data_IF_254666163481
#
_entry.id   IF_254666163481
#
_cell.length_a   1.000
_cell.length_b   1.000
_cell.length_c   1.000
_cell.angle_alpha   90.00
_cell.angle_beta   90.00
_cell.angle_gamma   90.00
#
_symmetry.space_group_name_H-M   'P 1'
#
loop_
_entity.id
_entity.type
_entity.pdbx_description
1 polymer ?
#
# COMPACT_ATOMS: atom_id res chain seq x y z
N UNK A 1 19.34 5.40 -5.74
CA UNK A 1 18.81 4.28 -6.45
C UNK A 1 19.49 2.95 -6.59
N UNK A 2 18.92 1.80 -6.07
CA UNK A 2 19.46 0.91 -5.87
C UNK A 2 19.82 0.45 -7.09
N UNK A 3 21.19 -0.77 -7.22
CA UNK A 3 21.37 -0.50 -8.96
C UNK A 3 22.09 -2.04 -8.43
N UNK A 4 20.75 -2.77 -7.89
CA UNK A 4 21.05 -4.35 -7.19
C UNK A 4 20.69 -5.26 -8.65
N UNK A 5 19.86 -4.99 -9.57
CA UNK A 5 19.65 -5.53 -10.66
C UNK A 5 19.65 -4.37 -12.08
N UNK A 6 19.96 -4.62 -12.92
CA UNK A 6 19.48 -3.89 -14.37
C UNK A 6 18.10 -4.91 -15.22
N UNK A 7 17.33 -4.12 -14.86
CA UNK A 7 15.99 -4.45 -15.42
C UNK A 7 16.24 -4.82 -16.69
N UNK A 8 16.00 -6.00 -17.59
CA UNK A 8 15.99 -6.64 -19.05
C UNK A 8 15.65 -5.60 -20.12
N UNK A 9 14.16 -4.82 -19.78
CA UNK A 9 13.64 -4.33 -21.02
C UNK A 9 14.00 -2.85 -20.55
N UNK A 10 15.52 -2.21 -19.78
CA UNK A 10 15.63 -0.82 -19.37
C UNK A 10 16.20 -0.34 -21.16
N UNK A 11 15.58 0.41 -21.67
CA UNK A 11 15.87 1.42 -22.69
C UNK A 11 15.32 0.19 -23.91
N UNK A 12 14.73 0.01 -23.91
CA UNK A 12 13.70 -0.90 -25.51
C UNK A 12 14.05 0.06 -25.67
N UNK A 13 14.81 -1.10 -26.94
CA UNK A 13 14.79 0.05 -28.26
C UNK A 13 13.37 -0.20 -29.40
N UNK A 14 12.44 -1.14 -28.70
CA UNK A 14 11.62 -1.39 -30.00
C UNK A 14 10.33 -1.25 -28.73
N UNK A 15 9.88 -0.74 -27.82
CA UNK A 15 8.57 -0.93 -26.93
C UNK A 15 7.31 -1.36 -27.57
N UNK A 16 6.51 -2.19 -26.98
CA UNK A 16 5.01 -1.85 -27.73
C UNK A 16 4.78 -1.00 -27.53
N UNK A 17 3.52 -0.48 -28.05
CA UNK A 17 2.83 1.27 -28.32
C UNK A 17 2.09 1.41 -27.87
N UNK A 18 1.19 -0.08 -27.22
CA UNK A 18 0.32 -0.19 -26.14
C UNK A 18 0.40 -0.33 -24.75
N UNK A 19 1.31 -0.96 -24.44
CA UNK A 19 2.32 -1.12 -23.09
C UNK A 19 2.89 0.39 -22.43
N UNK A 20 3.66 1.05 -23.67
CA UNK A 20 3.49 2.99 -23.51
C UNK A 20 2.54 3.54 -23.13
N UNK A 21 1.39 3.04 -23.97
CA UNK A 21 0.03 3.88 -23.54
C UNK A 21 -0.80 3.67 -22.26
N UNK A 22 -0.50 2.24 -21.78
CA UNK A 22 -0.94 1.57 -20.63
C UNK A 22 -0.14 2.43 -19.62
N UNK A 23 1.23 2.50 -19.41
CA UNK A 23 1.92 3.00 -18.07
C UNK A 23 1.54 3.92 -18.12
N UNK A 24 1.74 4.55 -19.12
CA UNK A 24 1.30 6.61 -18.86
C UNK A 24 0.24 6.79 -18.43
N UNK A 25 -0.87 6.02 -18.91
CA UNK A 25 -2.08 6.30 -18.21
C UNK A 25 -2.47 5.91 -16.68
N UNK A 26 -1.38 4.78 -16.35
CA UNK A 26 -1.33 4.49 -15.15
C UNK A 26 -0.60 5.19 -14.24
N UNK A 27 0.28 5.73 -14.71
CA UNK A 27 1.40 6.42 -13.81
C UNK A 27 0.93 7.83 -12.89
N UNK A 28 1.55 7.85 -11.84
CA UNK A 28 0.87 9.23 -11.62
C UNK A 28 1.91 10.11 -11.06
N UNK A 29 3.27 9.93 -11.84
CA UNK A 29 3.99 10.60 -12.18
C UNK A 29 4.06 11.57 -13.14
N UNK A 30 4.26 13.03 -12.94
CA UNK A 30 3.63 14.02 -13.63
C UNK A 30 4.35 14.06 -14.94
N UNK A 31 5.88 13.78 -14.78
CA UNK A 31 6.90 13.39 -16.35
C UNK A 31 6.68 12.19 -17.31
N UNK A 32 6.29 11.43 -16.04
CA UNK A 32 5.63 10.30 -16.70
C UNK A 32 4.46 10.07 -18.06
N UNK A 33 3.10 11.11 -17.27
CA UNK A 33 2.30 11.43 -18.33
C UNK A 33 2.47 12.12 -19.21
N UNK A 34 3.57 12.73 -19.31
CA UNK A 34 3.64 13.85 -20.47
C UNK A 34 4.70 13.05 -20.92
N UNK A 35 5.70 12.29 -20.97
CA UNK A 35 6.38 11.78 -22.04
C UNK A 35 6.93 10.22 -20.97
N UNK A 36 6.15 9.13 -21.64
CA UNK A 36 6.86 7.84 -21.17
C UNK A 36 8.22 7.02 -21.89
N UNK A 37 8.89 7.21 -21.30
CA UNK A 37 10.33 6.32 -22.10
C UNK A 37 10.60 4.86 -21.38
N UNK A 38 11.64 4.16 -22.02
CA UNK A 38 11.87 2.70 -22.05
C UNK A 38 12.48 3.08 -20.92
N UNK A 39 13.20 4.05 -20.20
CA UNK A 39 14.33 3.88 -18.65
C UNK A 39 13.19 4.13 -17.83
N UNK A 40 11.93 4.23 -18.29
CA UNK A 40 11.07 4.59 -16.82
C UNK A 40 11.19 3.17 -15.94
N UNK A 41 10.93 3.30 -14.62
CA UNK A 41 10.15 1.98 -13.92
C UNK A 41 9.05 1.19 -14.24
N UNK A 42 8.27 2.40 -14.19
CA UNK A 42 6.65 1.91 -15.09
C UNK A 42 6.95 1.09 -16.19
N UNK A 43 7.81 1.71 -16.87
CA UNK A 43 7.44 0.53 -18.62
C UNK A 43 8.94 -0.60 -18.00
N UNK A 44 9.39 -0.95 -17.69
CA UNK A 44 10.25 -2.08 -17.55
C UNK A 44 9.48 -2.72 -16.06
N UNK A 45 9.66 -1.94 -15.22
CA UNK A 45 8.47 -2.97 -14.32
C UNK A 45 7.30 -3.71 -15.05
N UNK A 46 6.65 -3.12 -15.64
CA UNK A 46 5.49 -3.99 -16.63
C UNK A 46 5.91 -4.57 -17.40
N UNK A 47 7.21 -4.42 -18.33
CA UNK A 47 7.35 -4.72 -19.70
C UNK A 47 7.70 -6.45 -19.53
N UNK A 48 8.74 -6.22 -17.89
CA UNK A 48 8.90 -7.71 -17.72
C UNK A 48 7.54 -9.17 -17.44
N UNK A 49 7.13 -8.80 -17.09
CA UNK A 49 5.24 -9.31 -16.59
C UNK A 49 4.45 -9.58 -18.09
N UNK A 50 4.36 -8.40 -18.70
CA UNK A 50 3.90 -8.91 -20.31
C UNK A 50 4.70 -9.73 -21.42
N UNK A 51 6.23 -9.55 -21.44
CA UNK A 51 7.00 -9.56 -21.81
C UNK A 51 7.40 -11.36 -21.87
N UNK A 52 7.66 -11.41 -20.34
CA UNK A 52 8.49 -12.91 -20.00
C UNK A 52 7.12 -13.75 -19.42
N UNK A 53 6.02 -13.14 -18.84
CA UNK A 53 5.02 -13.91 -18.62
C UNK A 53 3.67 -14.62 -19.56
N UNK A 54 3.87 -14.20 -20.61
CA UNK A 54 2.74 -14.04 -21.71
C UNK A 54 3.52 -14.00 -22.90
N UNK A 55 2.29 -15.13 -23.50
CA UNK A 55 2.76 -15.31 -24.89
C UNK A 55 2.51 -13.99 -25.93
N UNK A 56 2.82 -13.81 -26.94
CA UNK A 56 2.17 -12.86 -28.30
C UNK A 56 0.61 -12.36 -28.06
N UNK A 57 -0.32 -13.54 -28.05
CA UNK A 57 -1.48 -13.60 -28.11
C UNK A 57 -2.28 -12.77 -26.92
N UNK A 58 -1.90 -13.94 -25.98
CA UNK A 58 -2.27 -13.37 -23.74
C UNK A 58 -1.95 -11.81 -24.13
N UNK A 59 -0.52 -11.50 -24.61
CA UNK A 59 0.04 -9.82 -24.18
C UNK A 59 -1.25 -8.92 -24.82
N UNK A 60 -1.09 -8.71 -25.79
CA UNK A 60 -1.73 -8.23 -26.62
C UNK A 60 -3.41 -8.24 -26.19
N UNK A 61 -3.78 -9.30 -26.12
CA UNK A 61 -5.19 -9.56 -25.63
C UNK A 61 -5.53 -8.97 -24.12
N UNK A 62 -4.10 -8.82 -23.27
CA UNK A 62 -3.84 -8.43 -21.56
C UNK A 62 -3.87 -6.88 -22.28
N UNK A 63 -2.91 -6.03 -23.18
CA UNK A 63 -3.28 -4.53 -23.27
C UNK A 63 -4.33 -4.28 -23.78
N UNK A 64 -5.09 -4.93 -24.41
CA UNK A 64 -6.64 -4.32 -25.33
C UNK A 64 -7.64 -4.29 -23.63
N UNK A 65 -7.46 -5.10 -23.51
CA UNK A 65 -8.24 -6.00 -22.07
C UNK A 65 -8.20 -4.50 -20.75
N UNK A 66 -6.89 -4.11 -20.32
CA UNK A 66 -6.50 -3.57 -19.55
C UNK A 66 -6.89 -2.08 -20.20
N UNK A 67 -6.66 -2.02 -21.25
CA UNK A 67 -6.81 -0.33 -21.91
C UNK A 67 -8.63 -0.34 -21.80
N UNK A 68 -9.55 -1.29 -21.77
CA UNK A 68 -10.52 -1.07 -22.22
C UNK A 68 -11.27 -1.06 -19.73
N UNK A 69 -10.83 -1.58 -19.34
CA UNK A 69 -10.78 -1.37 -17.88
C UNK A 69 -10.35 -0.32 -17.44
N UNK A 70 -9.33 0.19 -17.62
CA UNK A 70 -8.86 1.35 -17.21
C UNK A 70 -10.15 2.63 -17.70
N UNK A 71 -10.13 3.69 -16.73
CA UNK A 71 -11.00 4.99 -16.88
C UNK A 71 -10.49 5.61 -18.24
N UNK A 72 -11.38 5.69 -19.26
CA UNK A 72 -11.37 6.69 -19.99
C UNK A 72 -11.45 8.32 -19.78
N UNK A 73 -11.21 8.80 -18.40
CA UNK A 73 -11.53 10.01 -17.80
C UNK A 73 -10.25 10.20 -17.50
N UNK A 74 -10.11 11.78 -18.04
CA UNK A 74 -8.71 13.09 -17.55
C UNK A 74 -8.56 12.23 -16.09
N UNK A 75 -6.82 12.04 -15.64
CA UNK A 75 -6.60 11.89 -14.30
C UNK A 75 -7.19 10.84 -13.64
N UNK A 76 -8.28 10.18 -14.24
CA UNK A 76 -8.78 8.97 -13.11
C UNK A 76 -8.20 7.38 -14.12
N UNK A 77 -7.77 6.76 -12.82
CA UNK A 77 -7.31 5.45 -13.36
C UNK A 77 -8.39 4.04 -12.99
N UNK A 78 -8.57 4.15 -11.75
CA UNK A 78 -9.80 2.98 -11.13
C UNK A 78 -11.20 3.61 -11.70
N UNK A 79 -11.31 2.17 -12.72
CA UNK A 79 -13.22 2.23 -12.59
C UNK A 79 -13.49 1.26 -12.83
N UNK A 80 -14.57 0.80 -12.14
CA UNK A 80 -15.25 -0.55 -11.02
C UNK A 80 -16.24 -1.33 -12.14
N UNK A 81 -15.99 -2.33 -12.39
CA UNK A 81 -16.50 -3.50 -13.72
C UNK A 81 -17.06 -4.96 -12.72
N UNK A 82 -18.50 -4.85 -12.87
CA UNK A 82 -18.72 -5.94 -12.43
C UNK A 82 -18.33 -7.43 -13.39
N UNK A 83 -18.58 -8.36 -12.77
CA UNK A 83 -18.05 -9.56 -13.38
C UNK A 83 -18.44 -9.57 -14.50
N UNK A 84 -20.06 -9.94 -14.63
CA UNK A 84 -20.86 -10.46 -16.02
C UNK A 84 -20.81 -9.16 -17.18
N UNK A 85 -20.52 -7.91 -16.69
CA UNK A 85 -19.74 -6.76 -17.61
C UNK A 85 -18.79 -7.35 -18.41
N UNK A 86 -17.84 -7.75 -17.78
CA UNK A 86 -16.50 -8.41 -18.27
C UNK A 86 -16.74 -9.53 -19.24
N UNK A 87 -17.43 -10.41 -19.06
CA UNK A 87 -18.14 -11.85 -19.55
C UNK A 87 -18.18 -11.09 -21.29
N UNK A 88 -19.77 -10.01 -20.88
CA UNK A 88 -20.21 -9.67 -22.49
C UNK A 88 -19.20 -8.82 -23.19
N UNK A 89 -17.99 -8.05 -22.56
CA UNK A 89 -16.90 -7.37 -23.33
C UNK A 89 -15.89 -8.91 -23.76
N UNK A 90 -15.72 -9.86 -23.51
CA UNK A 90 -15.25 -11.11 -23.84
C UNK A 90 -15.82 -11.49 -25.19
N UNK A 91 -17.09 -11.56 -24.72
CA UNK A 91 -18.21 -12.53 -26.04
C UNK A 91 -18.28 -11.46 -27.31
N UNK A 92 -18.03 -9.81 -26.95
CA UNK A 92 -17.89 -9.24 -27.93
C UNK A 92 -16.81 -8.46 -28.61
N UNK A 93 -16.17 -8.27 -28.23
CA UNK A 93 -14.37 -8.21 -28.04
C UNK A 93 -13.51 -9.42 -28.35
N UNK A 94 -13.61 -10.62 -27.70
CA UNK A 94 -13.07 -11.74 -28.00
C UNK A 94 -11.87 -11.78 -27.99
N UNK A 95 -11.05 -11.00 -26.23
CA UNK A 95 -9.96 -11.04 -25.78
C UNK A 95 -9.47 -12.69 -25.57
N UNK A 96 -10.61 -13.58 -25.05
CA UNK A 96 -10.43 -14.97 -25.44
C UNK A 96 -11.52 -15.38 -25.84
N UNK A 97 -11.36 -16.98 -26.26
CA UNK A 97 -12.18 -17.58 -26.75
C UNK A 97 -13.62 -18.47 -26.62
N UNK A 98 -13.28 -18.33 -25.05
CA UNK A 98 -14.66 -18.80 -24.56
C UNK A 98 -14.66 -18.24 -23.04
N UNK A 99 -15.80 -18.20 -22.22
CA UNK A 99 -15.85 -17.52 -20.59
C UNK A 99 -15.09 -18.33 -19.96
N UNK A 100 -15.28 -19.56 -19.71
CA UNK A 100 -14.08 -20.16 -18.89
C UNK A 100 -12.79 -19.86 -19.31
N UNK A 101 -12.06 -19.67 -20.51
CA UNK A 101 -10.47 -19.41 -20.29
C UNK A 101 -10.28 -18.03 -20.19
N UNK A 102 -11.78 -17.08 -20.28
CA UNK A 102 -11.38 -15.58 -19.93
C UNK A 102 -11.70 -15.82 -18.16
N UNK A 103 -11.90 -16.55 -17.50
CA UNK A 103 -11.84 -16.44 -15.96
C UNK A 103 -10.40 -16.99 -15.68
N UNK A 104 -9.66 -17.89 -16.31
CA UNK A 104 -8.11 -18.20 -16.47
C UNK A 104 -7.41 -16.84 -16.77
N UNK A 105 -7.75 -16.25 -17.73
CA UNK A 105 -6.86 -14.81 -18.01
C UNK A 105 -7.12 -13.79 -17.10
N UNK A 106 -8.52 -13.66 -16.48
CA UNK A 106 -8.17 -12.83 -15.31
C UNK A 106 -7.54 -12.85 -13.97
N UNK A 107 -7.92 -14.88 -13.94
CA UNK A 107 -7.09 -14.78 -12.63
C UNK A 107 -5.25 -15.00 -12.77
N UNK A 108 -4.78 -15.20 -14.34
CA UNK A 108 -3.53 -14.48 -14.48
C UNK A 108 -2.76 -13.63 -14.27
N UNK A 109 -3.84 -12.45 -15.09
CA UNK A 109 -3.71 -10.82 -14.62
C UNK A 109 -4.03 -10.28 -13.38
N UNK A 110 -4.53 -10.73 -12.11
CA UNK A 110 -4.72 -10.66 -10.79
C UNK A 110 -3.36 -11.66 -10.47
N UNK A 111 -3.18 -12.86 -10.88
CA UNK A 111 -1.76 -13.19 -10.10
C UNK A 111 -0.76 -12.52 -9.87
N UNK A 112 -0.58 -11.54 -11.66
CA UNK A 112 0.86 -10.83 -11.69
C UNK A 112 0.27 -9.40 -11.30
N UNK A 113 -0.70 -9.03 -10.37
CA UNK A 113 -1.34 -7.64 -9.75
C UNK A 113 -1.54 -6.57 -10.92
N UNK A 114 -2.30 -6.81 -12.32
CA UNK A 114 -2.24 -6.20 -13.26
C UNK A 114 -3.87 -5.75 -13.27
N UNK A 115 -4.51 -6.77 -12.75
CA UNK A 115 -6.15 -6.04 -11.99
C UNK A 115 -6.15 -6.48 -10.48
N UNK A 116 -7.18 -6.14 -10.09
CA UNK A 116 -7.50 -6.53 -8.71
C UNK A 116 -9.12 -6.41 -8.78
N UNK A 117 -9.22 -6.83 -7.43
CA UNK A 117 -10.89 -7.40 -7.38
C UNK A 117 -11.34 -7.05 -6.08
N UNK A 118 -12.78 -6.77 -5.60
CA UNK A 118 -13.01 -6.71 -4.54
C UNK A 118 -14.53 -7.07 -4.45
N UNK A 119 -15.66 -7.22 -3.41
CA UNK A 119 -17.04 -7.64 -3.53
C UNK A 119 -17.78 -6.88 -2.95
N UNK A 120 -17.34 -5.31 -3.15
CA UNK A 120 -18.14 -4.11 -3.16
C UNK A 120 -18.24 -3.93 -1.56
N UNK A 121 -17.51 -3.93 -0.67
CA UNK A 121 -17.87 -3.58 0.32
C UNK A 121 -18.23 -3.93 1.57
N UNK A 122 -18.92 -5.18 1.39
CA UNK A 122 -20.18 -5.85 2.41
C UNK A 122 -20.30 -5.48 3.65
N UNK A 123 -19.82 -4.72 4.17
CA UNK A 123 -19.60 -4.52 5.26
C UNK A 123 -20.35 -3.42 6.42
N UNK A 124 -20.86 -3.75 7.64
CA UNK A 124 -21.54 -2.72 8.64
C UNK A 124 -20.64 -2.01 9.94
N UNK A 125 -20.41 -0.93 10.22
CA UNK A 125 -19.85 -1.40 11.59
C UNK A 125 -19.53 -1.83 12.81
N UNK A 126 -20.76 -3.40 12.71
CA UNK A 126 -21.11 -4.01 13.51
C UNK A 126 -20.79 -5.38 12.84
N UNK A 127 -20.16 -5.54 11.59
CA UNK A 127 -19.51 -6.95 10.91
C UNK A 127 -20.45 -7.24 10.04
N UNK A 128 -19.72 -7.89 8.82
CA UNK A 128 -20.29 -8.19 7.72
C UNK A 128 -22.10 -8.39 7.89
N UNK A 129 -22.32 -7.61 6.40
CA UNK A 129 -23.84 -7.94 6.18
C UNK A 129 -24.40 -9.21 6.21
N UNK A 130 -25.12 -9.78 6.68
CA UNK A 130 -25.74 -10.75 6.79
C UNK A 130 -26.22 -11.73 5.21
N UNK A 131 -26.23 -12.38 4.61
CA UNK A 131 -26.57 -13.69 3.86
C UNK A 131 -26.27 -12.96 2.72
N UNK A 132 -24.67 -12.48 2.47
CA UNK A 132 -23.86 -12.23 1.46
C UNK A 132 -22.88 -13.05 0.55
N UNK A 133 -22.97 -13.24 -0.48
CA UNK A 133 -21.92 -13.85 -0.84
C UNK A 133 -20.82 -13.47 -1.70
N UNK A 134 -19.62 -14.27 -1.82
CA UNK A 134 -18.36 -13.54 -1.92
C UNK A 134 -18.14 -14.84 -3.41
N UNK A 135 -18.85 -14.72 -3.93
CA UNK A 135 -18.71 -15.68 -5.27
C UNK A 135 -17.80 -14.76 -6.53
N UNK A 136 -17.58 -15.60 -7.62
CA UNK A 136 -16.86 -14.96 -8.37
C UNK A 136 -17.48 -14.08 -9.16
N UNK A 137 -18.93 -14.33 -9.41
CA UNK A 137 -20.03 -13.39 -10.11
C UNK A 137 -20.31 -12.49 -9.52
N UNK A 138 -20.04 -12.18 -8.37
CA UNK A 138 -20.17 -10.65 -7.14
C UNK A 138 -19.14 -9.88 -7.52
N UNK A 139 -17.84 -10.13 -7.85
CA UNK A 139 -16.63 -9.78 -7.70
C UNK A 139 -16.67 -8.22 -9.00
N UNK A 140 -16.20 -7.21 -8.10
CA UNK A 140 -16.01 -5.98 -9.27
C UNK A 140 -14.48 -5.91 -9.67
N UNK A 141 -14.13 -5.53 -10.49
CA UNK A 141 -12.81 -5.40 -11.31
C UNK A 141 -12.34 -3.60 -12.02
N UNK A 142 -10.86 -3.45 -11.27
CA UNK A 142 -10.16 -2.58 -11.89
C UNK A 142 -9.05 -2.85 -12.47
N UNK A 143 -8.34 -1.72 -12.98
CA UNK A 143 -7.00 -1.41 -12.93
C UNK A 143 -6.40 -0.80 -11.54
N UNK A 144 -5.62 -1.55 -10.86
CA UNK A 144 -5.05 -0.69 -9.63
C UNK A 144 -4.55 0.49 -10.36
N UNK A 145 -3.51 1.60 -9.10
CA UNK A 145 -2.73 2.35 -9.22
C UNK A 145 -1.08 1.72 -8.72
N UNK A 146 -0.27 1.77 -9.44
CA UNK A 146 1.00 1.69 -8.76
C UNK A 146 1.69 1.17 -7.71
N UNK A 147 1.12 2.25 -6.78
CA UNK A 147 1.18 2.06 -4.99
C UNK A 147 -0.14 2.82 -4.90
N UNK A 148 -0.73 2.59 -3.91
CA UNK A 148 -0.66 0.86 -3.31
C UNK A 148 -1.77 0.43 -4.29
N UNK A 149 -0.86 -0.91 -5.05
CA UNK A 149 -1.45 -1.72 -5.77
C UNK A 149 -0.65 -2.30 -6.90
N UNK A 150 -0.51 -2.11 -8.55
CA UNK A 150 0.03 -3.51 -8.99
C UNK A 150 1.68 -3.70 -8.42
N UNK A 151 2.50 -2.21 -8.01
CA UNK A 151 3.65 -2.67 -7.87
C UNK A 151 3.95 -3.51 -6.59
N UNK A 152 3.19 -3.12 -5.87
CA UNK A 152 2.89 -3.84 -4.61
C UNK A 152 2.82 -5.03 -4.57
N UNK A 153 1.61 -5.59 -5.31
CA UNK A 153 1.13 -6.87 -5.24
C UNK A 153 2.21 -7.68 -6.12
N UNK A 154 2.82 -7.51 -6.89
CA UNK A 154 3.97 -8.21 -7.30
C UNK A 154 5.07 -8.63 -6.37
N UNK A 155 5.56 -7.61 -5.31
CA UNK A 155 5.93 -7.77 -3.92
C UNK A 155 5.93 -8.39 -2.83
N UNK A 156 4.31 -8.33 -3.16
CA UNK A 156 3.46 -9.92 -2.12
C UNK A 156 3.87 -11.20 -3.30
N UNK A 157 4.31 -11.69 -3.81
CA UNK A 157 4.45 -12.68 -4.98
C UNK A 157 5.78 -13.10 -4.64
N UNK A 158 6.01 -14.60 -4.03
CA UNK A 158 7.46 -14.92 -3.47
C UNK A 158 7.91 -14.99 -5.43
N UNK A 159 6.94 -15.82 -5.68
CA UNK A 159 7.52 -16.64 -6.97
C UNK A 159 7.90 -16.14 -7.85
N UNK A 160 7.09 -15.10 -8.38
CA UNK A 160 7.03 -13.90 -9.15
C UNK A 160 8.69 -13.03 -9.10
N UNK A 161 8.76 -12.60 -7.65
CA UNK A 161 9.88 -11.74 -7.36
C UNK A 161 11.21 -13.01 -7.35
N UNK A 162 11.07 -14.11 -7.80
CA UNK A 162 12.08 -14.95 -7.80
C UNK A 162 12.79 -14.69 -9.51
N UNK A 163 11.60 -14.60 -10.32
CA UNK A 163 11.69 -14.91 -11.82
C UNK A 163 12.25 -13.36 -11.76
N UNK A 164 11.37 -12.41 -11.53
CA UNK A 164 11.35 -10.87 -12.01
C UNK A 164 12.43 -9.82 -10.48
N UNK A 165 13.31 -10.21 -10.13
CA UNK A 165 13.80 -9.56 -8.80
C UNK A 165 13.67 -7.63 -9.06
N UNK A 166 13.92 -7.29 -9.95
CA UNK A 166 13.99 -5.84 -10.34
C UNK A 166 12.50 -5.53 -10.20
N UNK A 167 11.00 -6.06 -9.94
CA UNK A 167 10.36 -5.85 -9.69
C UNK A 167 10.11 -5.03 -8.42
N UNK A 168 11.37 -5.15 -7.25
CA UNK A 168 11.73 -5.08 -6.17
C UNK A 168 11.99 -3.36 -6.18
N UNK A 169 12.92 -2.80 -7.08
CA UNK A 169 12.96 -1.59 -7.54
C UNK A 169 11.87 -1.25 -8.46
N UNK A 170 10.96 -1.53 -8.71
CA UNK A 170 9.82 -0.83 -9.46
C UNK A 170 8.91 -0.44 -8.27
N UNK A 171 8.97 -1.48 -7.46
CA UNK A 171 8.18 -0.97 -6.29
C UNK A 171 8.94 0.24 -5.32
N UNK A 172 9.61 0.22 -5.20
CA UNK A 172 10.96 1.11 -4.62
C UNK A 172 10.62 2.46 -5.26
N UNK A 173 10.77 2.36 -6.61
CA UNK A 173 10.81 3.69 -7.54
C UNK A 173 9.39 4.39 -7.22
N UNK A 174 8.18 3.58 -7.87
CA UNK A 174 7.14 4.38 -7.52
C UNK A 174 6.47 4.64 -6.06
N UNK A 175 7.16 4.16 -4.84
CA UNK A 175 6.81 4.92 -3.54
C UNK A 175 7.27 6.23 -3.51
N UNK A 176 8.51 6.28 -4.56
CA UNK A 176 9.14 7.72 -4.18
C UNK A 176 9.04 8.99 -5.29
N UNK A 177 9.21 8.31 -6.53
CA UNK A 177 9.17 9.20 -7.74
C UNK A 177 7.49 10.28 -7.95
N UNK A 178 6.92 9.76 -7.75
CA UNK A 178 5.74 10.39 -7.84
C UNK A 178 5.51 11.65 -6.74
N UNK A 179 5.98 11.42 -5.21
CA UNK A 179 6.08 12.19 -4.34
C UNK A 179 7.31 13.43 -4.28
N UNK A 180 8.44 12.81 -5.10
CA UNK A 180 9.18 13.98 -4.86
C UNK A 180 9.61 15.54 -5.34
N UNK A 181 8.11 15.62 -5.79
CA UNK A 181 8.04 17.18 -6.09
C UNK A 181 6.76 17.34 -5.65
N UNK A 182 5.48 16.98 -4.94
CA UNK A 182 4.72 17.26 -4.81
C UNK A 182 4.70 17.01 -2.70
N UNK A 183 5.50 16.54 -1.87
CA UNK A 183 5.42 16.33 -0.91
C UNK A 183 5.68 17.45 -0.07
N UNK A 184 5.99 18.74 -0.55
CA UNK A 184 5.76 19.87 0.58
C UNK A 184 4.28 20.42 0.39
N UNK A 185 3.54 20.03 -0.24
CA UNK A 185 2.19 20.25 -0.81
C UNK A 185 0.73 19.41 0.02
N UNK A 186 1.63 18.33 0.05
CA UNK A 186 0.76 17.00 0.84
C UNK A 186 -0.15 17.69 2.30
N UNK A 187 -1.31 18.07 2.75
CA UNK A 187 -2.03 18.36 3.66
C UNK A 187 -1.86 17.60 4.46
N UNK A 188 -2.24 18.17 5.70
CA UNK A 188 -2.37 17.04 6.98
C UNK A 188 -3.37 15.68 6.78
N UNK A 189 -2.89 14.80 7.70
CA UNK A 189 -3.54 13.44 7.01
C UNK A 189 -3.39 12.79 5.66
N UNK A 190 -2.36 13.50 4.61
CA UNK A 190 -1.75 12.95 3.56
C UNK A 190 -3.46 12.30 2.43
N UNK A 191 -3.74 13.51 2.77
CA UNK A 191 -4.99 13.31 1.36
C UNK A 191 -5.27 12.19 0.71
N UNK A 192 -5.15 11.03 1.55
CA UNK A 192 -5.34 9.80 0.19
C UNK A 192 -3.96 9.14 0.10
N UNK A 193 -3.21 9.95 -0.09
CA UNK A 193 -1.76 9.41 -0.77
C UNK A 193 -0.59 9.41 0.32
N UNK A 194 -1.02 9.99 1.57
CA UNK A 194 -0.07 9.34 3.02
C UNK A 194 -0.58 8.35 3.30
N UNK A 195 -0.21 7.72 4.20
CA UNK A 195 -1.00 6.76 5.11
C UNK A 195 -0.94 7.14 6.57
N UNK A 196 -2.27 6.92 7.28
CA UNK A 196 -2.73 7.48 8.63
C UNK A 196 -1.77 6.31 9.76
N UNK A 197 -1.36 7.14 11.19
CA UNK A 197 -0.45 6.45 11.63
C UNK A 197 -1.49 6.48 13.29
N UNK A 198 -1.39 5.00 13.38
CA UNK A 198 -2.69 4.56 14.33
C UNK A 198 -1.72 3.95 15.65
N UNK A 199 -1.69 5.19 16.55
CA UNK A 199 -1.25 4.76 18.43
C UNK A 199 -1.49 3.67 18.97
N UNK A 200 -1.18 2.90 19.65
CA UNK A 200 -1.23 1.88 20.68
C UNK A 200 -2.66 2.15 21.26
N UNK A 201 -3.51 1.02 20.80
CA UNK A 201 -4.88 1.29 21.87
C UNK A 201 -4.21 1.58 23.10
N UNK A 202 -3.47 0.87 23.84
CA UNK A 202 -3.93 0.71 25.39
C UNK A 202 -3.42 2.26 25.62
N UNK A 203 -2.53 3.11 24.62
CA UNK A 203 -2.28 4.54 24.71
C UNK A 203 -3.60 4.85 24.72
N UNK A 204 -4.45 4.81 24.30
CA UNK A 204 -5.55 5.90 24.01
C UNK A 204 -7.15 4.98 24.80
N UNK A 205 -7.27 4.29 25.31
CA UNK A 205 -8.19 3.86 25.57
C UNK A 205 -8.75 4.26 27.13
N UNK A 206 -7.46 5.43 27.86
CA UNK A 206 -8.43 6.08 28.62
C UNK A 206 -9.11 7.39 28.23
N UNK A 207 -9.22 7.58 27.24
CA UNK A 207 -10.40 8.71 26.51
C UNK A 207 -11.71 8.36 26.71
N UNK A 208 -12.72 8.69 27.04
CA UNK A 208 -13.81 8.61 27.01
C UNK A 208 -15.03 9.15 25.49
N UNK A 209 -13.85 10.17 24.81
CA UNK A 209 -13.89 10.68 23.84
C UNK A 209 -12.98 10.52 22.48
N UNK A 210 -12.63 9.71 22.42
CA UNK A 210 -11.35 9.11 21.02
C UNK A 210 -12.56 8.49 19.90
N UNK A 211 -12.78 8.79 18.75
CA UNK A 211 -13.33 8.31 17.73
C UNK A 211 -12.82 6.99 17.24
N UNK A 212 -14.14 5.95 17.22
CA UNK A 212 -13.81 4.62 17.04
C UNK A 212 -12.91 3.83 15.87
N UNK A 213 -13.15 5.05 14.74
CA UNK A 213 -11.82 5.10 13.68
C UNK A 213 -10.61 4.77 14.27
N UNK A 214 -9.96 5.62 14.94
CA UNK A 214 -8.65 5.19 15.65
C UNK A 214 -8.19 4.09 16.36
N UNK A 215 -9.02 3.43 16.73
CA UNK A 215 -8.63 2.17 17.27
C UNK A 215 -8.98 0.66 16.16
N UNK A 216 -7.93 0.24 16.51
CA UNK A 216 -7.81 -0.82 15.73
C UNK A 216 -8.59 -1.88 15.68
N UNK A 217 -9.07 -2.36 16.75
CA UNK A 217 -9.94 -3.10 17.77
C UNK A 217 -11.28 -2.79 16.67
N UNK A 218 -11.55 -1.82 16.47
CA UNK A 218 -12.37 -1.81 15.73
C UNK A 218 -12.41 -1.93 13.97
N UNK A 219 -11.73 -1.97 13.56
CA UNK A 219 -11.44 -2.47 12.19
C UNK A 219 -11.17 -4.04 12.24
N UNK A 220 -10.69 -4.60 12.91
CA UNK A 220 -10.89 -5.97 13.34
C UNK A 220 -12.16 -6.44 13.59
N UNK A 221 -13.07 -5.75 14.54
CA UNK A 221 -14.08 -6.69 14.55
C UNK A 221 -15.04 -6.35 13.45
N UNK A 222 -14.83 -4.91 12.80
CA UNK A 222 -15.95 -4.56 11.91
C UNK A 222 -15.74 -5.55 10.21
N UNK A 223 -14.46 -6.08 10.34
CA UNK A 223 -13.91 -7.39 9.39
C UNK A 223 -13.95 -8.27 9.67
N UNK A 224 -14.85 -8.47 11.01
CA UNK A 224 -14.40 -10.14 11.25
C UNK A 224 -15.01 -11.00 10.22
N UNK A 225 -14.16 -12.35 10.40
CA UNK A 225 -14.43 -13.48 9.28
C UNK A 225 -13.91 -13.32 8.15
N UNK A 226 -12.96 -12.09 7.87
CA UNK A 226 -12.40 -11.56 6.38
C UNK A 226 -10.99 -10.59 7.25
N UNK A 227 -10.54 -11.55 7.57
CA UNK A 227 -8.93 -11.27 8.56
C UNK A 227 -8.28 -12.20 7.48
N UNK A 228 -7.10 -11.50 6.80
CA UNK A 228 -5.58 -12.33 6.07
C UNK A 228 -4.48 -11.33 6.55
N UNK A 229 -3.63 -12.53 6.82
CA UNK A 229 -1.96 -11.97 7.11
C UNK A 229 -1.05 -12.45 5.83
N UNK A 230 -0.20 -10.95 5.24
CA UNK A 230 0.67 -11.06 4.02
C UNK A 230 1.88 -10.67 4.39
N UNK A 231 2.82 -10.79 3.23
CA UNK A 231 4.02 -10.66 3.45
C UNK A 231 4.20 -9.08 3.66
N UNK A 232 4.95 -8.29 4.19
CA UNK A 232 4.97 -7.01 4.20
C UNK A 232 6.00 -6.44 2.84
N UNK A 233 5.12 -6.18 1.73
CA UNK A 233 5.65 -5.87 0.48
C UNK A 233 7.43 -5.12 0.66
N UNK A 234 7.56 -4.05 1.40
CA UNK A 234 8.24 -3.07 1.51
C UNK A 234 9.33 -4.12 2.19
N UNK A 235 9.49 -4.52 3.30
CA UNK A 235 10.17 -5.52 3.98
C UNK A 235 11.05 -6.69 3.21
N UNK A 236 10.07 -7.49 2.09
CA UNK A 236 11.01 -8.15 0.98
C UNK A 236 11.46 -7.53 0.00
N UNK A 237 10.73 -6.71 -0.72
CA UNK A 237 10.97 -5.76 -1.96
C UNK A 237 12.92 -5.43 -1.37
N UNK A 238 13.14 -4.94 -0.16
CA UNK A 238 14.31 -4.16 0.34
C UNK A 238 15.25 -5.80 0.69
N UNK A 239 14.67 -6.57 1.35
CA UNK A 239 15.28 -8.30 1.25
C UNK A 239 16.12 -8.69 -0.18
N UNK A 240 15.47 -7.96 -1.41
CA UNK A 240 15.73 -8.49 -2.62
C UNK A 240 16.57 -7.67 -2.80
N UNK A 241 16.73 -6.16 -2.58
CA UNK A 241 17.62 -5.19 -2.75
C UNK A 241 19.21 -5.61 -2.42
N UNK A 242 19.25 -6.65 -1.10
CA UNK A 242 20.33 -6.31 -0.04
C UNK A 242 20.64 -5.61 0.50
N UNK A 243 19.19 -4.68 0.90
CA UNK A 243 18.79 -3.65 1.53
C UNK A 243 17.94 -3.81 2.89
N UNK A 244 17.66 -4.92 3.35
CA UNK A 244 16.79 -5.54 4.21
C UNK A 244 17.54 -5.39 5.76
N UNK A 245 16.16 -5.74 6.73
CA UNK A 245 16.66 -6.00 8.20
C UNK A 245 16.46 -7.49 8.54
N UNK A 246 16.93 -7.71 9.74
CA UNK A 246 16.82 -8.74 10.27
C UNK A 246 15.26 -9.16 11.02
N UNK A 247 14.71 -8.37 10.56
CA UNK A 247 12.92 -8.97 11.15
C UNK A 247 12.65 -9.89 9.72
N UNK A 248 11.57 -10.84 9.78
CA UNK A 248 10.93 -11.61 9.06
C UNK A 248 10.09 -10.68 8.18
N UNK A 249 10.07 -11.07 6.63
CA UNK A 249 9.01 -10.30 5.98
C UNK A 249 7.43 -10.47 6.15
N UNK A 250 7.29 -11.70 6.60
CA UNK A 250 6.00 -12.47 6.92
C UNK A 250 5.24 -11.82 7.81
N UNK A 251 3.78 -11.98 7.64
CA UNK A 251 2.62 -11.50 8.52
C UNK A 251 3.21 -10.72 9.27
N UNK A 252 3.25 -9.64 8.05
CA UNK A 252 3.09 -8.11 8.95
C UNK A 252 2.17 -6.63 8.34
N UNK A 253 1.94 -7.31 7.00
CA UNK A 253 0.69 -6.67 6.50
C UNK A 253 -0.78 -7.34 6.83
N UNK A 254 -1.39 -7.07 7.53
CA UNK A 254 -2.97 -7.82 7.92
C UNK A 254 -3.87 -6.84 6.67
N UNK A 255 -4.23 -8.01 6.01
CA UNK A 255 -5.41 -7.64 5.08
C UNK A 255 -7.06 -7.07 5.63
N UNK A 256 -7.62 -6.69 5.41
CA UNK A 256 -9.09 -6.87 6.17
C UNK A 256 -9.94 -6.49 4.87
N UNK A 257 -11.14 -7.29 5.08
CA UNK A 257 -12.55 -7.48 4.35
C UNK A 257 -12.10 -7.58 2.81
N UNK A 258 -12.27 -6.83 1.44
CA UNK A 258 -12.22 -7.24 0.77
C UNK A 258 -10.87 -7.50 0.48
N UNK A 259 -9.79 -6.58 0.77
CA UNK A 259 -7.67 -7.22 0.04
C UNK A 259 -7.91 -8.39 1.28
N UNK A 260 -8.58 -9.09 2.37
CA UNK A 260 -7.84 -10.19 2.77
C UNK A 260 -8.32 -11.32 1.74
N UNK A 261 -9.40 -11.29 1.38
CA UNK A 261 -9.86 -12.34 0.44
C UNK A 261 -9.15 -12.10 -0.87
N UNK A 262 -9.58 -10.51 -1.54
CA UNK A 262 -7.88 -10.81 -2.74
C UNK A 262 -6.75 -11.30 -2.42
N UNK A 263 -5.95 -11.41 -1.29
CA UNK A 263 -4.80 -11.47 -1.08
C UNK A 263 -4.86 -13.04 -0.58
N UNK A 264 -6.08 -13.64 0.03
CA UNK A 264 -6.21 -15.28 -0.14
C UNK A 264 -6.06 -15.39 -1.35
N UNK A 265 -6.81 -15.45 -2.33
CA UNK A 265 -7.57 -15.91 -3.65
C UNK A 265 -6.35 -15.90 -4.46
N UNK A 266 -4.94 -14.77 -4.59
CA UNK A 266 -4.41 -14.74 -4.99
C UNK A 266 -2.79 -15.36 -5.15
N UNK A 267 -3.35 -16.09 -3.44
CA UNK A 267 -1.83 -17.01 -2.87
C UNK A 267 -1.01 -15.90 -2.10
N UNK A 268 -1.47 -14.31 -2.00
CA UNK A 268 -0.60 -13.80 -1.44
C UNK A 268 -0.39 -13.66 0.19
N UNK A 269 -1.45 -13.93 0.69
CA UNK A 269 -1.84 -13.97 1.77
C UNK A 269 -2.64 -15.16 2.54
N UNK A 270 -3.12 -15.66 4.08
CA UNK A 270 -3.56 -16.55 4.15
C UNK A 270 -4.62 -15.64 5.42
N UNK A 271 -5.59 -16.54 5.90
CA UNK A 271 -6.32 -16.24 6.56
C UNK A 271 -6.08 -16.39 8.15
N UNK A 272 -6.18 -15.36 9.02
CA UNK A 272 -5.89 -15.19 10.56
C UNK A 272 -7.48 -14.90 11.11
N UNK A 273 -7.77 -15.15 12.66
CA UNK A 273 -8.51 -15.05 13.29
C UNK A 273 -8.17 -13.76 13.97
N UNK A 274 -9.33 -13.33 14.83
CA UNK A 274 -9.14 -11.69 15.39
C UNK A 274 -8.10 -11.40 16.04
N UNK A 275 -8.00 -12.75 17.06
CA UNK A 275 -7.22 -13.06 18.43
C UNK A 275 -5.56 -13.22 17.95
N UNK A 276 -5.32 -13.92 16.51
CA UNK A 276 -4.01 -14.20 15.92
C UNK A 276 -3.65 -13.13 15.30
N UNK A 277 -4.83 -11.89 15.24
CA UNK A 277 -4.59 -10.48 14.27
C UNK A 277 -4.34 -9.55 15.65
N UNK A 278 -4.53 -9.72 16.67
CA UNK A 278 -3.85 -9.18 17.94
C UNK A 278 -2.75 -9.53 18.46
N UNK A 279 -2.37 -10.49 18.20
CA UNK A 279 -1.48 -11.07 18.28
C UNK A 279 -0.25 -10.55 17.77
N UNK A 280 -0.41 -10.24 16.49
CA UNK A 280 0.67 -9.91 15.54
C UNK A 280 0.50 -8.74 15.81
N UNK A 281 -0.21 -7.40 16.06
CA UNK A 281 0.04 -6.27 16.75
C UNK A 281 0.30 -6.14 17.95
N UNK A 282 0.54 -6.75 18.77
CA UNK A 282 1.20 -6.68 19.95
C UNK A 282 2.68 -6.96 20.09
N UNK A 283 2.85 -7.74 19.03
CA UNK A 283 4.24 -8.32 18.36
C UNK A 283 5.02 -7.26 17.75
N UNK A 284 4.18 -6.71 16.70
CA UNK A 284 4.58 -5.47 16.52
C UNK A 284 4.76 -4.20 17.50
N UNK A 285 4.45 -3.95 18.05
CA UNK A 285 4.58 -2.77 19.33
C UNK A 285 5.67 -3.48 20.38
N UNK A 286 5.46 -4.65 20.66
CA UNK A 286 7.26 -5.21 21.38
C UNK A 286 8.35 -4.76 20.62
N UNK A 287 8.32 -5.19 19.46
CA UNK A 287 9.13 -4.55 18.13
C UNK A 287 9.59 -3.00 17.88
N UNK A 288 8.66 -1.96 18.63
CA UNK A 288 8.18 -0.79 18.73
C UNK A 288 8.18 -0.59 17.08
N UNK A 289 7.21 -0.89 16.01
CA UNK A 289 7.16 -0.82 14.56
C UNK A 289 5.93 0.39 15.02
N UNK A 290 5.08 0.79 13.73
CA UNK A 290 4.41 1.65 13.62
C UNK A 290 3.14 0.93 12.95
N UNK A 291 1.84 1.31 13.81
CA UNK A 291 1.10 0.83 12.65
C UNK A 291 0.32 1.75 12.37
N UNK A 292 -0.24 1.55 10.65
CA UNK A 292 -0.70 2.43 9.76
C UNK A 292 -1.63 2.02 8.92
N UNK A 293 -2.58 2.79 9.05
CA UNK A 293 -3.93 2.49 7.71
C UNK A 293 -3.81 3.57 7.11
N UNK A 294 -4.82 3.31 5.83
CA UNK A 294 -4.95 4.38 4.59
C UNK A 294 -6.73 4.17 4.43
N UNK A 295 -7.45 5.29 4.22
CA UNK A 295 -8.49 5.73 3.75
C UNK A 295 -8.90 6.02 2.07
N UNK A 296 -7.85 5.31 1.49
CA UNK A 296 -7.77 5.46 0.05
C UNK A 296 -8.89 5.09 -0.79
N UNK A 297 -9.59 4.34 -0.37
CA UNK A 297 -10.67 3.84 -0.61
C UNK A 297 -12.24 4.19 -0.65
N UNK A 298 -12.18 5.22 0.63
CA UNK A 298 -13.46 6.35 0.85
C UNK A 298 -13.49 6.49 2.73
N UNK A 299 -14.69 7.25 2.79
CA UNK A 299 -14.49 7.86 4.31
C UNK A 299 -15.14 6.38 4.51
N UNK A 300 -14.79 5.58 6.36
CA UNK A 300 -14.88 4.75 6.70
C UNK A 300 -14.72 3.31 5.97
N UNK A 301 -13.73 3.44 5.24
CA UNK A 301 -13.43 1.96 4.91
C UNK A 301 -11.89 2.12 4.84
N UNK A 302 -11.42 1.12 5.33
CA UNK A 302 -9.72 0.89 5.15
C UNK A 302 -9.60 -0.52 4.57
N UNK A 303 -8.21 -0.92 3.96
CA UNK A 303 -7.98 -2.47 2.97
C UNK A 303 -7.09 -3.07 3.96
N UNK A 304 -6.10 -2.61 4.58
CA UNK A 304 -5.37 -3.17 5.58
C UNK A 304 -4.66 -2.35 6.54
N UNK A 305 -3.86 -2.75 7.66
CA UNK A 305 -3.14 -2.43 8.51
C UNK A 305 -1.79 -2.81 8.46
N UNK A 306 -0.94 -2.12 8.44
CA UNK A 306 0.55 -1.96 8.36
C UNK A 306 1.20 -2.26 9.50
N UNK A 307 2.55 -2.99 9.62
CA UNK A 307 3.04 -3.17 10.99
C UNK A 307 4.43 -2.91 10.39
N UNK A 308 4.55 -1.30 10.67
CA UNK A 308 6.09 -1.08 10.08
C UNK A 308 7.24 -0.53 10.50
N UNK A 309 8.36 -1.61 10.15
CA UNK A 309 9.84 -1.21 10.62
C UNK A 309 10.24 0.66 10.10
N UNK A 310 9.80 1.22 10.68
CA UNK A 310 10.73 3.01 10.23
C UNK A 310 11.84 3.20 9.23
N UNK A 311 12.52 1.64 9.66
CA UNK A 311 13.69 1.44 8.79
C UNK A 311 13.90 1.09 7.25
N UNK A 312 12.63 0.80 6.97
CA UNK A 312 12.55 -0.27 6.13
C UNK A 312 11.13 -0.01 5.07
N UNK A 313 9.89 1.07 5.83
CA UNK A 313 9.10 1.20 4.86
C UNK A 313 9.22 1.96 4.31
N UNK A 314 8.68 1.50 2.84
CA UNK A 314 8.79 3.08 1.89
C UNK A 314 7.87 4.06 1.81
N UNK A 315 6.42 4.03 2.69
CA UNK A 315 6.14 4.96 3.16
C UNK A 315 6.52 5.64 4.24
N UNK A 316 6.99 5.14 5.56
CA UNK A 316 7.66 6.43 6.13
C UNK A 316 8.72 6.72 6.10
N UNK A 317 9.71 6.35 5.31
CA UNK A 317 11.16 6.49 4.68
C UNK A 317 10.91 7.99 3.74
N UNK A 318 9.88 7.64 2.97
CA UNK A 318 9.64 8.48 2.10
C UNK A 318 9.07 9.85 2.82
N UNK A 319 8.10 9.71 3.88
CA UNK A 319 7.86 11.50 4.74
C UNK A 319 9.09 11.74 5.58
N UNK A 320 10.54 11.00 5.74
CA UNK A 320 11.27 11.36 6.90
C UNK A 320 12.25 12.28 5.60
N UNK A 321 12.72 11.37 4.47
CA UNK A 321 13.29 11.82 3.34
C UNK A 321 13.47 12.95 2.70
N UNK A 322 11.61 13.63 3.01
CA UNK A 322 11.03 14.67 2.12
C UNK A 322 10.62 15.90 3.46
N UNK A 323 10.95 15.03 4.81
CA UNK A 323 10.76 16.10 5.91
C UNK A 323 9.24 16.48 6.04
N UNK A 324 8.35 15.81 5.54
CA UNK A 324 7.13 15.89 5.51
C UNK A 324 6.13 14.91 6.32
N UNK A 325 6.29 15.06 7.68
CA UNK A 325 5.53 14.54 8.89
C UNK A 325 4.30 14.69 8.59
N UNK A 326 3.20 15.08 7.91
CA UNK A 326 1.76 15.45 7.74
C UNK A 326 1.50 14.30 6.85
N UNK A 327 2.81 13.77 6.37
CA UNK A 327 2.34 12.37 5.14
C UNK A 327 1.96 10.69 5.95
N UNK A 328 2.61 11.13 7.35
CA UNK A 328 2.61 9.90 8.02
C UNK A 328 2.12 10.09 9.76
N UNK A 329 1.52 11.33 9.74
CA UNK A 329 0.58 11.69 11.39
C UNK A 329 -0.27 11.06 11.85
N UNK A 330 -0.26 10.73 13.02
CA UNK A 330 -1.37 10.33 14.00
C UNK A 330 -2.44 11.49 14.14
N UNK A 331 -3.64 11.51 14.39
CA UNK A 331 -4.32 12.49 14.55
C UNK A 331 -4.09 12.63 16.77
N UNK A 332 -3.23 11.98 17.06
CA UNK A 332 -2.56 11.99 18.70
C UNK A 332 -0.71 12.52 18.42
N UNK A 333 -1.18 13.05 19.51
CA UNK A 333 0.47 13.90 19.91
C UNK A 333 1.18 13.55 20.98
N UNK A 334 1.68 12.75 21.18
CA UNK A 334 2.68 12.68 22.15
C UNK A 334 3.01 13.56 22.78
N UNK A 335 2.68 13.34 23.65
CA UNK A 335 3.15 14.54 25.40
C UNK A 335 3.68 13.91 26.51
N UNK A 336 4.61 14.70 26.88
CA UNK A 336 6.24 14.41 28.05
C UNK A 336 5.26 15.32 29.51
N UNK A 337 4.82 14.63 30.48
CA UNK A 337 4.64 15.44 31.70
C UNK A 337 6.12 15.75 32.46
N UNK A 338 6.84 16.72 32.31
CA UNK A 338 8.36 16.45 33.34
C UNK A 338 8.27 16.32 34.23
N UNK A 339 7.07 16.26 34.95
CA UNK A 339 6.57 15.91 36.66
C UNK A 339 7.37 14.37 36.70
N UNK A 340 6.81 13.57 35.75
CA UNK A 340 6.48 12.38 35.76
C UNK A 340 7.96 11.79 34.79
N UNK A 341 8.26 12.74 34.23
CA UNK A 341 9.24 11.86 33.31
C UNK A 341 10.54 12.12 34.06
N UNK A 342 11.20 10.58 34.01
CA UNK A 342 12.79 10.24 35.27
C UNK A 342 13.70 10.55 34.05
N UNK A 343 13.72 10.92 32.85
CA UNK A 343 14.55 10.87 32.39
C UNK A 343 15.43 9.89 31.59
N UNK A 344 14.76 8.59 31.53
CA UNK A 344 15.34 7.48 31.04
C UNK A 344 15.90 7.00 29.70
N UNK A 345 15.57 8.29 28.92
CA UNK A 345 15.94 8.39 27.54
C UNK A 345 14.85 6.59 26.69
N UNK A 346 14.52 6.18 26.84
CA UNK A 346 13.85 5.65 26.13
C UNK A 346 12.95 6.23 25.10
N UNK A 347 12.29 6.95 25.39
CA UNK A 347 11.61 7.38 24.42
C UNK A 347 12.41 8.05 23.53
N UNK A 348 13.99 8.49 23.30
CA UNK A 348 14.53 9.24 22.11
C UNK A 348 14.88 7.91 21.45
N UNK A 349 15.62 6.55 22.08
CA UNK A 349 15.52 5.27 21.40
C UNK A 349 14.65 4.63 20.63
N UNK A 350 13.69 4.57 21.09
CA UNK A 350 12.36 4.29 20.50
C UNK A 350 11.87 5.08 19.12
N UNK A 351 11.74 6.33 19.21
CA UNK A 351 11.35 7.75 18.77
C UNK A 351 11.74 7.21 17.06
N UNK A 352 10.65 6.72 16.25
CA UNK A 352 10.66 6.91 14.70
C UNK A 352 10.90 7.84 13.96
N UNK A 353 10.72 8.62 14.48
CA UNK A 353 10.74 9.83 13.43
C UNK A 353 11.87 10.79 14.14
N UNK A 354 12.88 10.33 15.20
CA UNK A 354 14.13 11.26 16.01
C UNK A 354 13.04 12.48 16.71
N UNK A 355 11.95 12.62 16.76
CA UNK A 355 11.27 13.74 17.19
C UNK A 355 11.67 14.04 18.62
N UNK A 356 11.51 13.16 19.77
CA UNK A 356 12.21 13.08 20.80
C UNK A 356 13.67 13.43 21.57
N UNK A 357 14.17 14.46 22.13
CA UNK A 357 14.97 14.99 22.47
C UNK A 357 14.85 14.65 24.09
N UNK A 358 16.46 14.06 24.55
CA UNK A 358 16.73 13.81 26.08
C UNK A 358 16.95 15.14 26.65
N UNK A 359 16.70 15.49 27.46
CA UNK A 359 16.69 16.50 28.64
C UNK A 359 15.75 18.12 28.52
N UNK A 360 14.55 17.76 28.28
CA UNK A 360 13.04 18.39 28.22
C UNK A 360 13.23 19.07 29.96
N UNK A 361 13.62 17.93 30.70
CA UNK A 361 13.87 18.01 32.14
C UNK A 361 14.69 18.46 32.40
N UNK A 362 16.00 18.80 32.04
CA UNK A 362 16.60 19.21 32.56
C UNK A 362 16.83 20.83 33.01
N UNK A 363 16.92 21.50 34.26
CA UNK A 363 17.01 22.70 34.42
C UNK A 363 18.36 23.53 33.64
N UNK A 364 18.28 24.28 32.55
CA UNK A 364 19.14 24.93 32.11
C UNK A 364 19.81 25.92 32.74
N UNK A 365 20.66 26.60 32.50
CA UNK A 365 21.18 28.07 33.27
C UNK A 365 20.11 28.73 32.94
N UNK A 366 19.00 28.76 31.91
CA UNK A 366 18.50 30.20 31.43
C UNK A 366 17.13 29.19 31.41
N UNK A 367 16.87 28.36 32.76
CA UNK A 367 15.52 27.37 32.71
C UNK A 367 14.97 26.56 31.96
N UNK A 368 14.22 26.01 31.92
CA UNK A 368 13.31 24.93 30.77
C UNK A 368 13.52 25.09 28.94
N UNK A 369 14.12 24.34 28.54
CA UNK A 369 14.65 24.34 26.61
C UNK A 369 13.26 24.31 26.29
N UNK A 370 12.95 25.73 25.42
CA UNK A 370 11.98 25.74 24.22
C UNK A 370 12.64 25.42 23.50
N UNK A 371 11.74 24.40 22.26
CA UNK A 371 12.28 23.97 21.12
C UNK A 371 10.65 25.37 20.47
N UNK A 372 12.06 25.32 19.13
CA UNK A 372 11.08 26.38 17.90
C UNK A 372 10.10 24.72 17.62
N UNK A 373 8.85 25.11 17.77
CA UNK A 373 7.08 24.74 16.88
C UNK A 373 7.14 25.19 15.45
N UNK A 374 7.35 24.31 14.88
CA UNK A 374 7.12 24.95 13.49
C UNK A 374 5.28 25.20 13.47
N UNK A 375 4.83 26.37 13.84
CA UNK A 375 3.78 26.73 13.60
C UNK A 375 3.30 26.08 12.67
N UNK A 376 2.02 25.39 12.75
CA UNK A 376 1.24 24.73 11.69
C UNK A 376 0.32 25.82 11.45
N UNK A 377 -0.41 25.57 10.05
CA UNK A 377 -1.35 26.37 9.35
C UNK A 377 -2.58 26.42 9.98
N UNK A 378 -2.61 25.31 11.05
CA UNK A 378 -4.10 25.60 11.61
C UNK A 378 -4.15 26.32 12.94
N UNK A 379 -2.94 27.20 12.98
CA UNK A 379 -2.49 28.42 14.13
C UNK A 379 -3.22 29.33 13.64
N UNK A 380 -4.20 29.53 13.49
CA UNK A 380 -4.96 30.94 12.98
C UNK A 380 -6.51 31.03 13.61
#
# INVERSE_FOLDING_TARGET
MSKAFVPKYYGDKNPNPKLIRLVRKITDRIPGKVKMTTEAPEYWGYACLFYDEMDDKTREAALDFLWDLISKKAFTVREHHPYPELLEWNRKKHYTDSDESFAEFIDKLAYLGLIEYDYGDKYTKDGPIPGTTYNREDRIYWVPLFVPGSAEYTNMNVELMDRHPELAMFFERMTFLPLEKITPMVPMGGSGIGMHVIPVEKAISMENETIDIEHISYWLKRYEGHLGVGICSCRYGRKKLNEGCADDYRDWCIGVGDMADYCRETGRGHDITYDEAMAILKKAEDHGFVHQITNIDGEGKIFAICNCNVKICNALRTSQLFNTPNMSRSAYVAEVDPKNCVACGRCVEYCPAGAVKLGQKLCTKNGPQTYPKQELPDAA
#
